data_IF_937382283873
#
_entry.id   IF_937382283873
#
_cell.length_a   1.000
_cell.length_b   1.000
_cell.length_c   1.000
_cell.angle_alpha   90.00
_cell.angle_beta   90.00
_cell.angle_gamma   90.00
#
_symmetry.space_group_name_H-M   'P 1'
#
loop_
_entity.id
_entity.type
_entity.pdbx_description
1 polymer ?
#
# COMPACT_ATOMS: atom_id res chain seq x y z
N UNK A 1 5.90 25.71 -2.01
CA UNK A 1 5.16 24.68 -2.56
C UNK A 1 5.68 23.72 -3.60
N UNK A 2 5.33 22.37 -3.52
CA UNK A 2 5.93 21.32 -4.32
C UNK A 2 5.68 21.80 -5.75
N UNK A 3 6.73 21.48 -6.58
CA UNK A 3 6.41 21.68 -8.06
C UNK A 3 6.63 20.04 -8.52
N UNK A 4 5.98 19.70 -9.49
CA UNK A 4 5.44 18.54 -9.65
C UNK A 4 5.91 18.50 -11.54
N UNK A 5 6.37 17.54 -12.42
CA UNK A 5 6.77 17.59 -13.55
C UNK A 5 5.01 17.31 -13.92
N UNK A 6 4.85 17.58 -15.64
CA UNK A 6 3.42 17.97 -16.23
C UNK A 6 3.12 16.00 -16.11
N UNK A 7 4.45 14.97 -16.06
CA UNK A 7 4.24 13.67 -16.21
C UNK A 7 3.67 13.33 -14.99
N UNK A 8 4.00 13.45 -13.92
CA UNK A 8 3.99 13.48 -11.97
C UNK A 8 2.22 13.67 -11.83
N UNK A 9 2.01 14.86 -12.31
CA UNK A 9 0.99 15.61 -12.35
C UNK A 9 0.03 14.77 -13.03
N UNK A 10 0.28 14.21 -14.26
CA UNK A 10 -0.66 13.23 -15.02
C UNK A 10 -0.89 12.07 -13.95
N UNK A 11 0.36 11.14 -13.91
CA UNK A 11 0.27 9.86 -12.66
C UNK A 11 -0.14 10.04 -11.68
N UNK A 12 -0.25 11.17 -10.60
CA UNK A 12 -0.82 11.38 -9.57
C UNK A 12 -2.29 11.13 -10.12
N UNK A 13 -2.96 12.29 -11.11
CA UNK A 13 -4.39 12.35 -11.26
C UNK A 13 -4.98 11.32 -11.88
N UNK A 14 -4.01 10.38 -12.66
CA UNK A 14 -4.77 8.93 -12.89
C UNK A 14 -4.57 7.76 -11.66
N UNK A 15 -3.88 8.00 -11.04
CA UNK A 15 -3.94 7.25 -9.27
C UNK A 15 -4.99 7.56 -8.78
N UNK A 16 -5.40 8.81 -8.12
CA UNK A 16 -6.53 9.25 -7.17
C UNK A 16 -7.56 8.37 -8.29
N UNK A 17 -7.77 8.98 -9.58
CA UNK A 17 -9.03 8.86 -10.46
C UNK A 17 -8.93 7.14 -10.19
N UNK A 18 -8.03 6.24 -10.51
CA UNK A 18 -8.35 4.84 -10.38
C UNK A 18 -8.47 4.23 -8.90
N UNK A 19 -8.25 5.32 -8.15
CA UNK A 19 -8.71 4.98 -6.39
C UNK A 19 -9.93 5.44 -6.77
N UNK A 20 -10.23 6.26 -7.30
CA UNK A 20 -12.27 6.79 -7.22
C UNK A 20 -12.79 5.37 -8.17
N UNK A 21 -12.78 5.20 -9.32
CA UNK A 21 -13.15 4.01 -9.98
C UNK A 21 -13.45 2.83 -9.32
N UNK A 22 -12.06 2.48 -8.51
CA UNK A 22 -12.10 1.18 -8.07
C UNK A 22 -13.11 1.61 -6.65
N UNK A 23 -13.46 2.34 -6.18
CA UNK A 23 -14.33 2.85 -5.20
C UNK A 23 -15.52 2.41 -5.50
N UNK A 24 -16.02 3.68 -6.34
CA UNK A 24 -17.70 3.56 -7.24
C UNK A 24 -17.91 1.68 -7.63
N UNK A 25 -16.72 1.41 -7.94
CA UNK A 25 -17.05 -0.26 -8.29
C UNK A 25 -17.12 -1.39 -7.33
N UNK A 26 -16.34 -0.88 -6.22
CA UNK A 26 -16.92 -1.25 -4.87
C UNK A 26 -18.38 -1.29 -4.51
N UNK A 27 -18.62 0.14 -4.00
CA UNK A 27 -19.86 0.89 -3.51
C UNK A 27 -20.90 -0.03 -4.43
N UNK A 28 -21.23 -0.84 -5.38
CA UNK A 28 -22.59 -1.25 -5.72
C UNK A 28 -23.29 -2.16 -5.03
N UNK A 29 -23.65 -1.61 -3.98
CA UNK A 29 -25.13 -1.62 -3.35
C UNK A 29 -26.00 -2.07 -4.71
N UNK A 30 -27.70 -2.70 -4.24
CA UNK A 30 -28.84 -2.73 -4.88
C UNK A 30 -29.10 -1.68 -5.63
N UNK A 31 -28.72 -0.38 -6.00
CA UNK A 31 -28.55 0.70 -7.12
C UNK A 31 -27.56 -0.27 -8.23
N UNK A 32 -27.01 -0.19 -8.69
CA UNK A 32 -26.02 -0.83 -9.63
C UNK A 32 -24.87 -0.28 -9.59
N UNK A 33 -23.99 -0.88 -10.75
CA UNK A 33 -22.80 -0.36 -11.31
C UNK A 33 -22.65 0.32 -11.15
N UNK A 34 -21.96 1.92 -10.57
CA UNK A 34 -21.67 3.03 -11.71
C UNK A 34 -19.94 2.85 -12.29
N UNK A 35 -20.24 3.03 -13.34
CA UNK A 35 -18.53 3.83 -14.13
C UNK A 35 -18.86 5.37 -13.83
N UNK A 36 -17.54 5.79 -13.75
CA UNK A 36 -17.29 7.30 -14.21
C UNK A 36 -16.86 7.44 -15.96
N UNK A 37 -17.59 7.92 -16.46
CA UNK A 37 -17.91 8.22 -17.68
C UNK A 37 -17.18 9.13 -18.28
N UNK A 38 -17.21 10.47 -17.55
CA UNK A 38 -16.28 11.54 -18.23
C UNK A 38 -15.98 11.94 -16.52
N UNK A 39 -14.82 12.22 -16.53
CA UNK A 39 -14.00 13.27 -15.30
C UNK A 39 -13.76 14.56 -16.04
N UNK A 40 -13.94 15.84 -16.31
CA UNK A 40 -13.15 17.22 -16.44
C UNK A 40 -12.88 18.16 -15.64
N UNK A 41 -11.59 18.12 -15.30
CA UNK A 41 -10.84 18.46 -14.19
C UNK A 41 -10.25 20.13 -14.98
N UNK A 42 -10.72 21.04 -14.13
CA UNK A 42 -9.80 22.12 -14.82
C UNK A 42 -9.14 22.80 -13.25
N UNK A 43 -7.54 22.74 -13.61
CA UNK A 43 -6.45 23.10 -12.70
C UNK A 43 -6.40 24.28 -12.91
N UNK A 44 -6.47 25.61 -11.91
CA UNK A 44 -5.16 26.16 -12.54
C UNK A 44 -3.43 25.99 -11.92
N UNK A 45 -2.87 26.16 -13.06
CA UNK A 45 -1.48 25.63 -12.32
C UNK A 45 -1.13 26.75 -13.35
N UNK A 46 0.12 26.91 -12.55
CA UNK A 46 1.64 27.59 -13.08
C UNK A 46 2.67 26.90 -13.76
N UNK A 47 2.65 27.39 -14.83
CA UNK A 47 4.16 26.80 -16.05
C UNK A 47 5.34 27.23 -15.70
N UNK A 48 6.48 26.52 -15.73
CA UNK A 48 7.76 26.80 -15.64
C UNK A 48 8.39 26.03 -16.57
N UNK A 49 9.73 26.32 -17.11
CA UNK A 49 10.74 25.48 -17.76
C UNK A 49 11.71 26.00 -16.94
N UNK A 50 12.51 24.67 -16.78
CA UNK A 50 13.12 23.82 -15.37
C UNK A 50 14.49 24.06 -16.07
N UNK A 51 15.62 24.10 -15.51
CA UNK A 51 17.06 24.59 -15.78
C UNK A 51 17.36 23.26 -16.77
N UNK A 52 17.02 22.04 -17.13
CA UNK A 52 16.82 21.21 -17.60
C UNK A 52 15.68 20.67 -18.95
N UNK A 53 15.08 22.10 -19.15
CA UNK A 53 13.91 22.35 -20.03
C UNK A 53 12.61 21.58 -20.12
N UNK A 54 12.96 20.41 -18.56
CA UNK A 54 11.30 20.37 -18.65
C UNK A 54 10.14 21.31 -17.75
N UNK A 55 8.79 20.69 -18.23
CA UNK A 55 7.81 21.61 -17.78
C UNK A 55 7.41 21.26 -16.50
N UNK A 56 7.67 22.05 -15.72
CA UNK A 56 7.49 22.22 -14.56
C UNK A 56 5.95 22.73 -13.76
N UNK A 57 5.07 22.17 -13.29
CA UNK A 57 4.17 22.58 -12.89
C UNK A 57 3.72 22.73 -11.55
N UNK A 58 3.12 24.04 -10.87
CA UNK A 58 2.68 24.46 -9.57
C UNK A 58 0.92 24.56 -9.23
N UNK A 59 0.42 23.81 -8.60
CA UNK A 59 -0.80 24.46 -8.18
C UNK A 59 -0.35 25.78 -7.95
N UNK A 60 -1.73 26.78 -8.42
CA UNK A 60 -2.27 28.12 -7.86
C UNK A 60 -2.80 27.93 -6.99
N UNK A 61 -2.46 28.93 -5.28
CA UNK A 61 -3.73 28.92 -4.11
C UNK A 61 -3.80 30.26 -4.42
N UNK A 62 -5.16 30.46 -4.84
CA UNK A 62 -5.54 31.78 -4.28
C UNK A 62 -5.85 32.80 -5.77
N UNK A 63 -6.13 34.31 -5.56
CA UNK A 63 -6.59 35.35 -6.60
C UNK A 63 -5.78 35.85 -7.64
N UNK A 64 -4.48 35.23 -7.72
CA UNK A 64 -3.65 35.63 -9.07
C UNK A 64 -4.43 35.56 -10.27
N UNK A 65 -4.05 36.93 -11.13
CA UNK A 65 -4.37 37.36 -11.98
C UNK A 65 -4.43 36.03 -13.39
N UNK A 66 -6.31 36.05 -13.76
CA UNK A 66 -6.48 35.03 -14.35
C UNK A 66 -5.65 34.66 -16.04
N UNK A 67 -4.60 35.95 -16.27
CA UNK A 67 -3.89 35.86 -17.53
C UNK A 67 -2.72 35.04 -16.74
N UNK A 68 -2.03 34.81 -15.86
CA UNK A 68 -0.88 33.75 -15.58
C UNK A 68 -1.44 32.33 -14.82
N UNK A 69 -2.89 31.87 -15.39
CA UNK A 69 -3.56 30.46 -14.81
C UNK A 69 -3.47 29.43 -16.06
N UNK A 70 -2.50 28.42 -16.61
CA UNK A 70 -3.10 27.80 -17.69
C UNK A 70 -3.96 26.82 -16.96
N UNK A 71 -5.19 26.75 -17.51
CA UNK A 71 -5.83 25.54 -17.42
C UNK A 71 -5.39 24.51 -18.05
N UNK A 72 -5.48 23.00 -17.49
CA UNK A 72 -5.25 21.63 -17.61
C UNK A 72 -6.68 21.06 -17.93
N UNK A 73 -7.19 20.56 -19.11
CA UNK A 73 -8.49 19.79 -19.06
C UNK A 73 -8.40 18.23 -19.24
N UNK A 74 -8.44 17.88 -18.48
CA UNK A 74 -8.15 16.21 -18.65
C UNK A 74 -9.71 15.95 -19.12
N UNK A 75 -9.99 14.87 -19.71
CA UNK A 75 -11.22 13.85 -20.11
C UNK A 75 -10.40 12.33 -20.18
N UNK A 76 -11.40 11.41 -18.96
CA UNK A 76 -11.51 10.38 -19.01
C UNK A 76 -12.49 9.99 -18.90
N UNK A 77 -12.16 8.74 -19.99
CA UNK A 77 -13.80 7.93 -20.47
C UNK A 77 -13.30 6.59 -19.52
N UNK A 78 -14.60 5.41 -18.91
CA UNK A 78 -13.78 4.39 -18.68
C UNK A 78 -14.32 3.53 -19.49
N UNK A 79 -13.52 2.53 -19.72
CA UNK A 79 -13.55 1.16 -21.02
C UNK A 79 -14.63 0.69 -20.89
N UNK A 80 -15.35 0.58 -22.28
CA UNK A 80 -16.28 -0.48 -22.29
C UNK A 80 -16.15 -1.82 -22.49
N UNK A 81 -17.31 -2.27 -21.76
CA UNK A 81 -17.26 -4.15 -21.20
C UNK A 81 -16.71 -4.71 -22.12
N UNK A 82 -16.65 -4.50 -23.42
CA UNK A 82 -15.82 -5.28 -23.87
C UNK A 82 -14.03 -4.68 -24.43
N UNK A 83 -14.13 -3.79 -23.98
CA UNK A 83 -12.85 -3.05 -24.38
C UNK A 83 -11.54 -3.71 -23.15
N UNK A 84 -11.31 -4.90 -23.16
CA UNK A 84 -10.30 -5.44 -22.74
C UNK A 84 -9.08 -4.70 -22.73
N UNK A 85 -9.03 -3.22 -22.17
CA UNK A 85 -7.59 -2.72 -21.60
C UNK A 85 -7.40 -3.61 -20.73
N UNK A 86 -6.57 -4.38 -20.51
CA UNK A 86 -6.64 -5.14 -19.47
C UNK A 86 -6.45 -4.40 -18.35
N UNK A 87 -6.57 -4.62 -17.57
CA UNK A 87 -6.68 -3.73 -16.01
C UNK A 87 -5.21 -5.12 -15.53
N UNK A 88 -4.63 -4.36 -15.25
CA UNK A 88 -3.16 -5.32 -14.88
C UNK A 88 -3.85 -6.14 -13.46
N UNK A 89 -3.81 -7.63 -13.28
CA UNK A 89 -4.29 -8.17 -12.69
C UNK A 89 -4.17 -7.13 -11.34
N UNK A 90 -5.00 -6.79 -9.73
CA UNK A 90 -4.99 -6.35 -8.92
C UNK A 90 -3.32 -7.05 -8.30
N UNK A 91 -2.69 -5.78 -8.23
CA UNK A 91 -1.61 -5.93 -7.34
C UNK A 91 -1.42 -6.06 -5.98
N UNK A 92 -1.17 -6.96 -5.06
CA UNK A 92 -1.17 -7.82 -3.72
C UNK A 92 -1.65 -5.90 -3.13
N UNK A 93 -1.01 -4.78 -2.80
CA UNK A 93 -1.68 -3.52 -2.47
C UNK A 93 -2.63 -3.45 -2.74
N UNK A 94 -3.79 -3.80 -4.01
CA UNK A 94 -5.18 -3.24 -4.06
C UNK A 94 -5.70 -4.15 -3.32
N UNK A 95 -5.18 -5.19 -3.26
CA UNK A 95 -6.29 -5.91 -2.18
C UNK A 95 -7.03 -5.39 -1.07
N UNK A 96 -8.17 -5.59 -0.47
CA UNK A 96 -8.52 -5.06 0.54
C UNK A 96 -8.27 -6.01 1.93
N UNK A 97 -8.56 -5.04 2.68
CA UNK A 97 -7.51 -5.56 4.64
C UNK A 97 -8.50 -6.65 4.70
N UNK A 98 -9.15 -7.35 4.25
CA UNK A 98 -9.94 -8.51 4.91
C UNK A 98 -9.17 -9.70 4.67
N UNK A 99 -8.11 -9.64 3.48
CA UNK A 99 -7.12 -10.71 3.72
C UNK A 99 -6.09 -11.04 4.60
N UNK A 100 -5.47 -9.76 5.43
CA UNK A 100 -5.14 -9.87 6.46
C UNK A 100 -5.47 -10.64 7.90
N UNK A 101 -5.32 -12.15 8.29
CA UNK A 101 -5.94 -13.06 9.24
C UNK A 101 -6.30 -12.22 10.62
N UNK A 102 -5.61 -11.30 11.32
CA UNK A 102 -5.32 -10.65 12.43
C UNK A 102 -6.65 -9.25 12.71
N UNK A 103 -6.81 -9.02 11.11
CA UNK A 103 -7.79 -7.89 11.10
C UNK A 103 -9.46 -8.22 11.14
N UNK A 104 -10.21 -8.14 12.52
CA UNK A 104 -11.10 -8.26 12.64
C UNK A 104 -11.95 -7.66 12.00
N UNK A 105 -13.79 -7.64 11.58
CA UNK A 105 -14.59 -6.74 11.06
C UNK A 105 -14.49 -5.72 11.58
N UNK A 106 -14.60 -5.72 13.00
CA UNK A 106 -14.70 -3.88 13.98
C UNK A 106 -13.47 -3.24 13.75
N UNK A 107 -11.89 -4.20 13.35
CA UNK A 107 -10.78 -3.36 13.33
C UNK A 107 -10.89 -2.91 11.61
N UNK A 108 -11.05 -3.86 11.15
CA UNK A 108 -11.71 -3.09 9.41
C UNK A 108 -12.91 -1.97 9.19
N UNK A 109 -13.74 -2.17 9.82
CA UNK A 109 -14.26 -0.98 9.91
C UNK A 109 -13.80 0.52 10.42
N UNK A 110 -13.17 0.51 11.60
CA UNK A 110 -12.36 1.67 11.97
C UNK A 110 -11.13 2.04 11.10
N UNK A 111 -10.67 1.32 10.60
CA UNK A 111 -9.30 1.31 9.47
C UNK A 111 -10.13 2.28 8.39
N UNK A 112 -11.32 1.85 7.84
CA UNK A 112 -11.89 2.49 6.70
C UNK A 112 -12.83 3.73 7.63
N UNK A 113 -13.11 4.16 8.38
CA UNK A 113 -12.93 5.42 9.09
C UNK A 113 -11.52 6.53 9.21
N UNK A 114 -10.52 6.04 8.93
CA UNK A 114 -9.75 6.88 8.27
C UNK A 114 -8.81 6.40 6.98
N UNK A 115 -9.94 6.36 6.23
CA UNK A 115 -9.77 6.05 4.43
C UNK A 115 -9.04 4.97 4.09
N UNK A 116 -8.32 4.07 5.25
CA UNK A 116 -7.79 2.97 4.98
C UNK A 116 -8.57 1.70 4.54
N UNK A 117 -8.66 1.37 3.43
CA UNK A 117 -8.88 0.26 2.71
C UNK A 117 -8.31 -0.80 1.92
N UNK A 118 -7.70 -0.65 1.65
CA UNK A 118 -6.45 -1.20 0.98
C UNK A 118 -5.04 -1.99 1.92
N UNK A 119 -4.78 -2.65 1.20
CA UNK A 119 -3.44 -3.21 2.29
C UNK A 119 -2.17 -1.96 1.35
N UNK A 120 -2.55 -1.27 0.33
CA UNK A 120 -1.45 -0.53 -0.38
C UNK A 120 -1.74 1.06 0.52
N UNK A 121 -2.95 1.01 1.09
CA UNK A 121 -3.19 2.08 2.10
C UNK A 121 -2.81 1.90 3.30
N UNK A 122 -2.60 1.02 3.58
CA UNK A 122 -2.62 0.27 5.04
C UNK A 122 -0.55 0.55 5.36
N UNK A 123 -0.06 0.16 4.39
CA UNK A 123 1.26 0.63 4.42
C UNK A 123 1.74 1.70 3.90
N UNK A 124 1.21 2.43 3.43
CA UNK A 124 1.27 3.69 3.18
C UNK A 124 1.42 4.70 4.63
N UNK A 125 0.47 4.45 4.85
CA UNK A 125 0.19 5.37 6.48
C UNK A 125 1.20 4.83 7.33
N UNK A 126 1.79 3.61 7.46
CA UNK A 126 2.09 2.93 8.32
C UNK A 126 3.50 2.96 8.27
N UNK A 127 4.19 3.63 7.01
CA UNK A 127 5.69 3.32 6.30
C UNK A 127 5.92 5.12 6.90
N UNK A 128 4.99 5.89 7.43
CA UNK A 128 5.53 7.37 7.93
C UNK A 128 5.93 7.04 9.64
N UNK A 129 6.60 7.43 10.57
CA UNK A 129 6.33 8.00 11.72
C UNK A 129 4.93 8.20 12.32
N UNK A 130 4.82 9.17 11.73
CA UNK A 130 3.74 9.74 12.13
C UNK A 130 2.30 9.01 12.12
N UNK A 131 2.14 8.02 11.31
CA UNK A 131 0.96 7.01 11.09
C UNK A 131 0.94 5.92 11.40
N UNK A 132 2.22 5.53 11.96
CA UNK A 132 2.63 4.35 12.63
C UNK A 132 2.08 5.20 14.26
N UNK A 133 2.69 6.12 14.89
CA UNK A 133 1.90 6.28 15.68
C UNK A 133 0.81 6.34 16.19
N UNK A 134 -0.01 7.50 14.82
CA UNK A 134 -1.10 7.34 15.27
C UNK A 134 -2.06 5.82 15.16
N UNK A 135 -1.55 4.91 14.43
CA UNK A 135 -2.14 3.40 14.20
C UNK A 135 -1.73 2.85 15.88
N UNK A 136 -0.92 3.16 16.44
CA UNK A 136 -0.36 2.68 17.47
C UNK A 136 -1.72 3.39 18.72
N UNK A 137 -1.87 4.60 18.76
CA UNK A 137 -2.55 5.04 19.74
C UNK A 137 -4.32 5.36 19.37
N UNK A 138 -4.05 4.58 18.17
CA UNK A 138 -5.75 4.55 17.98
C UNK A 138 -6.41 2.99 18.69
N UNK A 139 -5.41 2.43 19.33
CA UNK A 139 -5.31 1.22 20.03
C UNK A 139 -6.32 0.15 19.77
N UNK A 140 -6.09 -0.34 18.55
CA UNK A 140 -6.58 -1.76 17.63
C UNK A 140 -6.32 -2.63 18.32
N UNK A 141 -7.29 -3.98 18.17
CA UNK A 141 -6.82 -5.35 19.11
C UNK A 141 -6.21 -6.14 18.11
N UNK A 142 -5.04 -5.70 17.88
CA UNK A 142 -4.09 -6.68 16.96
C UNK A 142 -2.52 -6.12 17.09
N UNK A 143 -1.79 -7.05 16.94
CA UNK A 143 -0.39 -6.75 16.51
C UNK A 143 0.05 -6.05 15.33
N UNK A 144 -0.05 -4.79 15.55
CA UNK A 144 0.24 -3.85 14.57
C UNK A 144 1.59 -4.30 13.78
N UNK A 145 2.60 -5.15 14.79
CA UNK A 145 3.88 -4.84 13.60
C UNK A 145 3.99 -6.02 12.71
N UNK A 146 2.95 -7.22 13.78
CA UNK A 146 3.05 -8.33 12.61
C UNK A 146 2.11 -8.09 11.34
N UNK A 147 0.93 -7.45 11.71
CA UNK A 147 0.32 -6.49 10.24
C UNK A 147 0.57 -6.17 9.46
N UNK A 148 1.86 -5.55 9.60
CA UNK A 148 2.53 -4.75 8.73
C UNK A 148 3.26 -5.88 8.26
N UNK A 149 3.84 -6.58 8.59
CA UNK A 149 4.91 -7.87 7.93
C UNK A 149 3.95 -8.70 7.13
N UNK A 150 2.40 -9.00 7.18
CA UNK A 150 1.90 -9.97 6.64
C UNK A 150 1.31 -8.76 5.64
N UNK A 151 1.07 -8.00 5.18
CA UNK A 151 0.46 -6.86 4.53
C UNK A 151 1.69 -6.65 3.77
N UNK A 152 2.81 -6.40 3.85
CA UNK A 152 4.27 -6.79 3.46
C UNK A 152 4.30 -8.11 2.26
N UNK A 153 3.80 -8.84 2.95
CA UNK A 153 4.20 -10.66 2.36
C UNK A 153 3.00 -10.27 1.14
N UNK A 154 1.91 -10.13 1.79
CA UNK A 154 0.77 -10.31 0.06
C UNK A 154 1.18 -8.85 -1.01
N UNK A 155 1.79 -7.52 -0.69
CA UNK A 155 1.90 -6.96 -1.31
C UNK A 155 3.13 -6.61 -2.27
N UNK A 156 4.16 -7.99 -1.85
CA UNK A 156 5.27 -8.52 -2.34
C UNK A 156 5.18 -8.84 -4.25
N UNK A 157 6.08 -7.81 -4.79
CA UNK A 157 5.65 -8.01 -6.32
C UNK A 157 6.12 -9.51 -6.92
N UNK A 158 7.37 -10.32 -6.15
CA UNK A 158 7.62 -11.54 -6.50
C UNK A 158 7.19 -12.47 -5.70
N UNK A 159 5.88 -12.46 -5.00
CA UNK A 159 5.24 -13.32 -4.28
C UNK A 159 3.94 -13.18 -5.43
N UNK A 160 3.62 -14.79 -5.49
CA UNK A 160 2.08 -14.84 -6.59
C UNK A 160 1.43 -14.68 -5.02
N UNK A 161 0.11 -13.80 -4.97
CA UNK A 161 -1.28 -13.94 -3.84
C UNK A 161 -1.34 -15.26 -3.66
N UNK A 162 -1.76 -16.10 -4.13
CA UNK A 162 -2.28 -17.32 -4.10
C UNK A 162 -1.01 -18.16 -2.16
N UNK A 163 0.41 -18.05 -3.10
CA UNK A 163 1.30 -18.29 -2.47
C UNK A 163 1.33 -17.76 -0.94
N UNK A 164 1.43 -16.20 -0.79
CA UNK A 164 1.19 -15.12 -0.04
C UNK A 164 0.05 -15.16 1.09
N UNK A 165 -1.09 -16.06 0.37
CA UNK A 165 -2.76 -16.02 1.19
C UNK A 165 -1.91 -17.61 2.04
N UNK A 166 -1.51 -18.54 1.36
CA UNK A 166 -1.43 -19.83 1.55
C UNK A 166 -0.51 -19.76 2.81
N UNK A 167 0.42 -19.32 2.74
CA UNK A 167 1.44 -19.25 4.01
C UNK A 167 1.15 -18.29 5.18
N UNK A 168 0.01 -16.93 4.63
CA UNK A 168 -0.41 -16.74 6.10
C UNK A 168 -1.38 -17.42 6.94
N UNK A 169 -2.18 -18.89 6.30
CA UNK A 169 -2.86 -19.52 6.45
C UNK A 169 -1.92 -20.65 7.56
N UNK A 170 -0.86 -20.61 7.57
CA UNK A 170 0.11 -21.93 7.78
C UNK A 170 1.14 -21.09 9.03
N UNK A 171 0.65 -19.76 8.86
CA UNK A 171 1.22 -18.65 10.09
C UNK A 171 2.76 -18.18 9.91
N UNK A 172 3.02 -18.14 8.37
CA UNK A 172 4.09 -17.51 8.12
C UNK A 172 4.11 -16.37 7.78
N UNK A 173 4.31 -14.94 8.64
CA UNK A 173 3.25 -14.09 8.60
C UNK A 173 4.27 -13.03 8.05
N UNK A 174 5.45 -13.41 7.59
CA UNK A 174 6.69 -12.03 6.71
C UNK A 174 7.21 -12.93 5.65
N UNK A 175 7.85 -11.97 4.69
CA UNK A 175 8.68 -12.44 4.25
C UNK A 175 10.15 -12.71 4.51
N UNK A 176 10.75 -12.39 5.74
CA UNK A 176 11.67 -12.96 6.03
C UNK A 176 11.33 -14.32 7.33
N UNK A 177 10.56 -15.05 7.16
CA UNK A 177 9.82 -15.75 7.64
C UNK A 177 10.05 -17.19 6.83
N UNK A 178 9.43 -16.35 5.64
CA UNK A 178 9.60 -17.65 4.56
C UNK A 178 10.81 -17.37 4.29
N UNK A 179 11.79 -16.60 4.07
CA UNK A 179 12.93 -16.98 3.14
C UNK A 179 13.68 -17.73 4.12
N UNK A 180 13.72 -17.85 5.27
CA UNK A 180 14.16 -18.59 6.57
C UNK A 180 13.19 -20.26 6.54
N UNK A 181 12.14 -20.50 5.99
CA UNK A 181 11.94 -21.73 6.19
C UNK A 181 13.27 -22.72 5.35
N UNK A 182 13.37 -24.10 5.56
CA UNK A 182 14.12 -25.54 4.72
C UNK A 182 13.05 -25.65 3.94
N UNK A 183 13.72 -26.79 2.79
CA UNK A 183 12.59 -27.13 1.94
C UNK A 183 11.64 -28.30 3.02
N UNK A 184 11.96 -28.87 3.80
CA UNK A 184 11.13 -29.46 4.46
C UNK A 184 10.06 -28.91 5.24
N UNK A 185 9.88 -27.87 5.49
CA UNK A 185 9.49 -26.90 6.43
C UNK A 185 7.93 -25.92 5.37
N UNK A 186 8.89 -25.76 4.08
CA UNK A 186 7.80 -25.15 2.75
C UNK A 186 6.96 -26.38 2.51
N UNK A 187 7.42 -27.68 2.58
CA UNK A 187 6.53 -28.46 1.84
C UNK A 187 5.35 -28.80 2.76
N UNK A 188 5.70 -28.88 4.04
CA UNK A 188 4.56 -28.61 5.00
C UNK A 188 3.72 -27.06 5.29
N UNK A 189 4.37 -26.15 5.03
CA UNK A 189 3.88 -24.88 5.76
C UNK A 189 2.95 -24.64 3.78
N UNK A 190 3.16 -25.02 2.49
CA UNK A 190 2.59 -24.77 1.21
C UNK A 190 1.33 -26.24 1.66
N UNK A 191 0.03 -25.56 1.10
CA UNK A 191 -0.96 -26.52 0.68
C UNK A 191 -0.41 -27.32 -0.39
N UNK A 192 -1.69 -28.51 -0.26
CA UNK A 192 -1.69 -29.52 -1.60
C UNK A 192 -2.33 -29.18 -2.77
N UNK A 193 -3.08 -27.96 -2.33
CA UNK A 193 -3.74 -27.53 -3.84
C UNK A 193 -3.12 -26.48 -4.18
N UNK A 194 -1.59 -26.33 -3.20
CA UNK A 194 -1.49 -24.48 -4.33
C UNK A 194 -0.52 -25.49 -4.87
N UNK A 195 0.38 -26.68 -4.47
CA UNK A 195 0.82 -27.58 -5.16
C UNK A 195 0.72 -28.02 -6.70
N UNK A 196 -0.94 -28.66 -7.14
CA UNK A 196 -1.27 -28.46 -8.26
C UNK A 196 -1.50 -27.16 -9.26
N UNK A 197 -1.13 -26.29 -8.49
CA UNK A 197 -1.36 -25.05 -9.57
C UNK A 197 0.31 -24.51 -9.41
N UNK A 198 0.92 -24.50 -8.68
CA UNK A 198 2.13 -24.01 -8.57
C UNK A 198 3.70 -25.03 -7.98
N UNK A 199 4.41 -25.66 -8.66
CA UNK A 199 5.72 -26.62 -8.39
C UNK A 199 6.48 -26.27 -7.59
N UNK A 200 7.12 -26.91 -6.48
CA UNK A 200 7.52 -26.82 -5.43
C UNK A 200 8.93 -25.92 -5.61
N UNK A 201 9.43 -25.73 -7.54
CA UNK A 201 10.62 -25.80 -8.15
C UNK A 201 10.32 -24.00 -7.94
N UNK A 202 9.15 -23.70 -8.43
CA UNK A 202 8.69 -22.37 -8.50
C UNK A 202 8.73 -21.50 -7.46
N UNK A 203 7.88 -22.18 -6.31
CA UNK A 203 8.11 -21.67 -4.62
C UNK A 203 9.83 -21.57 -4.01
N UNK A 204 10.74 -22.58 -4.66
CA UNK A 204 11.98 -22.29 -4.09
C UNK A 204 12.66 -21.13 -5.35
N UNK A 205 12.30 -21.11 -6.08
CA UNK A 205 12.52 -19.83 -6.60
C UNK A 205 12.22 -18.60 -6.28
N UNK A 206 11.08 -18.64 -6.28
CA UNK A 206 10.90 -17.06 -5.18
C UNK A 206 11.32 -16.81 -4.18
N UNK A 207 11.19 -18.26 -3.34
CA UNK A 207 12.08 -18.24 -1.78
C UNK A 207 13.30 -17.67 -1.69
N UNK A 208 14.01 -17.70 -3.08
CA UNK A 208 15.55 -17.44 -3.19
C UNK A 208 15.69 -16.32 -3.94
N UNK A 209 14.85 -15.96 -4.59
CA UNK A 209 14.45 -13.75 -4.84
C UNK A 209 14.24 -13.27 -3.69
N UNK A 210 13.58 -13.48 -2.65
CA UNK A 210 12.84 -12.74 -1.82
C UNK A 210 14.69 -12.86 -0.56
N UNK A 211 14.79 -14.35 -0.83
CA UNK A 211 16.21 -14.03 -0.02
C UNK A 211 17.81 -12.67 -0.57
N UNK A 212 17.84 -12.49 -1.67
CA UNK A 212 18.29 -12.03 -2.35
C UNK A 212 17.58 -10.28 -2.13
N UNK A 213 16.56 -10.21 -1.87
CA UNK A 213 15.94 -8.59 -1.53
C UNK A 213 15.79 -8.93 -0.03
N UNK A 214 16.56 -8.31 0.82
CA UNK A 214 16.57 -7.83 2.34
C UNK A 214 15.23 -6.51 2.11
N UNK A 215 14.59 -6.67 2.67
CA UNK A 215 13.15 -5.46 2.47
C UNK A 215 14.18 -4.32 2.54
N UNK A 216 14.08 -3.71 1.05
CA UNK A 216 14.88 -2.43 0.54
C UNK A 216 13.73 -1.55 0.24
N UNK A 217 12.25 -2.16 0.11
CA UNK A 217 11.03 -0.90 -0.53
C UNK A 217 10.74 -0.22 0.14
N UNK A 218 10.24 -0.26 1.49
CA UNK A 218 10.29 0.63 2.33
C UNK A 218 11.29 1.34 2.98
N UNK A 219 12.85 1.43 2.56
CA UNK A 219 13.77 2.28 3.29
C UNK A 219 13.71 3.47 2.75
N UNK A 220 12.52 4.47 2.60
CA UNK A 220 12.72 5.86 2.76
C UNK A 220 11.58 6.16 3.80
N UNK A 221 12.77 6.67 4.69
CA UNK A 221 12.08 7.06 6.03
C UNK A 221 12.46 6.72 7.22
N UNK A 222 13.49 6.39 8.31
CA UNK A 222 13.25 6.34 9.55
C UNK A 222 13.94 5.15 10.05
N UNK A 223 15.25 5.35 10.88
CA UNK A 223 15.72 4.06 11.27
C UNK A 223 14.29 3.83 12.99
N UNK A 224 14.01 2.98 12.54
CA UNK A 224 12.81 2.60 14.08
C UNK A 224 13.45 3.31 15.07
N UNK A 225 12.95 3.79 15.72
CA UNK A 225 13.53 4.27 17.17
C UNK A 225 13.73 2.79 18.00
N UNK A 226 15.10 1.93 18.78
CA UNK A 226 14.66 1.52 18.89
C UNK A 226 14.80 2.09 20.32
N UNK A 227 13.77 1.29 21.24
CA UNK A 227 13.32 0.99 22.90
C UNK A 227 14.58 1.18 23.82
N UNK A 228 15.23 2.22 24.18
CA UNK A 228 16.22 2.62 25.09
C UNK A 228 15.49 1.62 26.66
N UNK A 229 16.09 0.87 27.28
CA UNK A 229 15.52 -0.15 28.05
C UNK A 229 16.26 1.40 29.43
N UNK A 230 15.29 2.34 29.70
CA UNK A 230 15.42 2.43 30.49
C UNK A 230 14.96 2.34 32.14
N UNK A 231 15.95 0.69 32.78
CA UNK A 231 15.53 0.13 34.09
C UNK A 231 16.76 0.94 34.85
N UNK A 232 16.01 1.40 35.69
CA UNK A 232 16.80 1.97 37.36
C UNK A 232 15.96 2.63 37.90
N UNK A 233 15.59 2.07 39.18
CA UNK A 233 15.61 2.58 40.37
C UNK A 233 16.65 2.69 40.98
N UNK A 234 17.03 3.91 41.48
CA UNK A 234 17.44 3.94 42.39
C UNK A 234 16.45 4.19 43.83
N UNK A 235 17.41 3.37 44.57
CA UNK A 235 17.05 3.28 45.93
C UNK A 235 17.22 2.73 46.69
N UNK A 236 17.99 3.25 47.23
CA UNK A 236 18.64 2.62 49.24
C UNK A 236 20.25 3.32 49.58
N UNK A 237 19.51 4.58 50.08
CA UNK A 237 20.48 5.01 51.44
C UNK A 237 19.63 4.93 52.68
N UNK A 238 20.47 4.14 53.43
CA UNK A 238 19.65 3.94 54.29
C UNK A 238 20.74 4.99 55.49
N UNK A 239 20.42 5.59 56.28
CA UNK A 239 20.85 6.47 57.39
C UNK A 239 21.21 5.52 58.56
N UNK A 240 22.69 5.69 58.83
CA UNK A 240 22.50 5.21 60.41
C UNK A 240 23.42 6.28 61.08
#
# INVERSE_FOLDING_TARGET
>A
MAELTILELGESVVQALTGVQRTLARSADEAGRYLMDEVELDVPVRLRIGPDGQVLVSPSEGDEPAHQLTRIRLKLRPAEQDETVGLPPPTGTDRPLTVLPDLTQTVIQRLNGFHIFTIGDFLRVTSSVRGYEMMVQVNMDFDLDKTIDQAKLVASPEMPYMLAEDLLEHGINSRLDFAKLTPEQLKTAVSDRLIEIMSMDEIVRIQAVIRQQPDVIFAGVGKRPTKTNHDKPAGKTSNT
#
